data_IF_867247928216
#
_entry.id   IF_867247928216
#
_cell.length_a   1.000
_cell.length_b   1.000
_cell.length_c   1.000
_cell.angle_alpha   90.00
_cell.angle_beta   90.00
_cell.angle_gamma   90.00
#
_symmetry.space_group_name_H-M   'P 1'
#
loop_
_entity.id
_entity.type
_entity.pdbx_description
1 polymer ?
#
# COMPACT_ATOMS: atom_id res chain seq x y z
N UNK A 1 -21.07 -4.75 -23.50
CA UNK A 1 -20.63 -3.49 -22.71
C UNK A 1 -21.82 -3.22 -21.62
N UNK A 2 -23.08 -3.57 -21.80
CA UNK A 2 -24.39 -3.01 -21.56
C UNK A 2 -24.82 -3.33 -20.10
N UNK A 3 -24.19 -5.02 -19.31
CA UNK A 3 -24.05 -5.06 -18.12
C UNK A 3 -22.99 -4.76 -17.54
N UNK A 4 -21.70 -4.62 -18.05
CA UNK A 4 -20.82 -3.54 -17.30
C UNK A 4 -21.30 -2.44 -16.71
N UNK A 5 -21.60 -1.43 -17.83
CA UNK A 5 -22.28 -0.08 -17.35
C UNK A 5 -23.05 -0.66 -16.46
N UNK A 6 -24.34 -1.33 -16.82
CA UNK A 6 -25.16 -1.90 -15.74
C UNK A 6 -24.61 -1.87 -13.97
N UNK A 7 -23.66 -2.61 -13.63
CA UNK A 7 -22.60 -3.04 -13.09
C UNK A 7 -22.34 -1.69 -12.18
N UNK A 8 -21.55 -1.05 -12.91
CA UNK A 8 -21.00 0.22 -12.48
C UNK A 8 -22.39 1.04 -12.00
N UNK A 9 -23.49 1.41 -12.43
CA UNK A 9 -24.39 2.73 -12.19
C UNK A 9 -25.19 1.55 -10.80
N UNK A 10 -25.04 0.30 -10.26
CA UNK A 10 -25.41 -0.12 -9.43
C UNK A 10 -24.43 0.07 -8.11
N UNK A 11 -23.00 -0.13 -8.75
CA UNK A 11 -22.00 0.32 -7.69
C UNK A 11 -22.37 1.59 -7.40
N UNK A 12 -22.52 2.39 -8.17
CA UNK A 12 -22.15 4.15 -8.13
C UNK A 12 -23.21 4.34 -7.14
N UNK A 13 -24.64 3.77 -7.47
CA UNK A 13 -25.52 4.28 -6.54
C UNK A 13 -25.38 3.51 -4.98
N UNK A 14 -24.98 2.69 -4.93
CA UNK A 14 -24.85 1.79 -3.30
C UNK A 14 -23.90 2.53 -2.80
N UNK A 15 -22.53 3.45 -3.15
CA UNK A 15 -21.83 4.13 -2.72
C UNK A 15 -22.34 5.48 -2.17
N UNK A 16 -22.87 6.03 -2.92
CA UNK A 16 -23.67 7.03 -3.17
C UNK A 16 -24.53 7.39 -1.97
N UNK A 17 -25.49 6.04 -2.02
CA UNK A 17 -26.32 6.17 -0.75
C UNK A 17 -25.85 5.98 0.42
N UNK A 18 -24.59 5.56 1.14
CA UNK A 18 -23.94 5.09 1.75
C UNK A 18 -23.43 6.90 2.33
N UNK A 19 -23.00 7.16 1.14
CA UNK A 19 -21.95 8.49 1.58
C UNK A 19 -23.19 9.76 1.34
N UNK A 20 -24.52 9.30 1.14
CA UNK A 20 -25.45 10.64 1.46
C UNK A 20 -25.65 11.34 2.61
N UNK A 21 -24.83 11.59 3.27
CA UNK A 21 -24.51 12.68 4.40
C UNK A 21 -23.31 13.64 4.21
N UNK A 22 -22.54 13.52 3.24
CA UNK A 22 -21.48 13.61 2.66
C UNK A 22 -22.18 15.26 1.14
N UNK A 23 -21.65 16.49 1.12
CA UNK A 23 -22.16 17.18 0.39
C UNK A 23 -21.08 17.05 -0.62
N UNK A 24 -21.17 16.10 -1.37
CA UNK A 24 -20.21 15.56 -2.59
C UNK A 24 -21.13 14.77 -3.66
N UNK A 25 -21.10 14.95 -4.95
CA UNK A 25 -21.40 14.34 -5.84
C UNK A 25 -20.23 13.26 -6.26
N UNK A 26 -20.78 12.09 -4.78
CA UNK A 26 -19.49 11.11 -5.42
C UNK A 26 -19.41 9.88 -6.53
N UNK A 27 -21.21 10.04 -7.34
CA UNK A 27 -21.80 9.76 -8.64
C UNK A 27 -20.83 10.00 -9.29
N UNK A 28 -20.33 11.36 -9.93
CA UNK A 28 -20.30 11.84 -10.98
C UNK A 28 -18.14 11.56 -10.77
N UNK A 29 -17.73 11.61 -9.53
CA UNK A 29 -16.79 11.41 -9.40
C UNK A 29 -15.75 10.26 -9.66
N UNK A 30 -17.35 8.70 -9.20
CA UNK A 30 -17.36 7.37 -9.54
C UNK A 30 -17.34 7.29 -11.23
N UNK A 31 -18.08 8.08 -11.98
CA UNK A 31 -18.25 7.51 -13.24
C UNK A 31 -17.18 7.92 -14.12
N UNK A 32 -16.45 9.01 -13.86
CA UNK A 32 -14.98 9.81 -14.40
C UNK A 32 -13.98 9.63 -14.44
N UNK A 33 -13.55 8.39 -13.01
CA UNK A 33 -13.02 7.41 -12.44
C UNK A 33 -11.86 7.05 -13.83
N UNK A 34 -12.80 5.65 -14.75
CA UNK A 34 -11.86 5.08 -15.41
C UNK A 34 -12.77 4.97 -16.96
N UNK A 35 -12.62 5.12 -18.38
CA UNK A 35 -13.88 5.04 -19.62
C UNK A 35 -13.37 3.83 -19.36
N UNK A 36 -15.11 3.57 -20.20
CA UNK A 36 -15.52 2.32 -20.02
C UNK A 36 -14.75 1.26 -20.95
N UNK A 37 -14.13 1.96 -21.97
CA UNK A 37 -13.00 1.64 -23.00
C UNK A 37 -11.73 0.65 -22.58
N UNK A 38 -11.50 0.81 -21.35
CA UNK A 38 -10.12 0.59 -20.79
C UNK A 38 -10.52 -0.74 -19.76
N UNK A 39 -11.76 -1.25 -19.69
CA UNK A 39 -11.94 -2.72 -18.77
C UNK A 39 -11.97 -3.71 -20.00
N UNK A 40 -11.70 -3.54 -21.26
CA UNK A 40 -11.73 -4.42 -22.19
C UNK A 40 -10.21 -5.12 -22.57
N UNK A 41 -9.33 -4.21 -22.12
CA UNK A 41 -7.64 -4.04 -22.60
C UNK A 41 -7.24 -5.21 -21.87
N UNK A 42 -7.33 -5.55 -21.00
CA UNK A 42 -6.43 -6.42 -20.33
C UNK A 42 -6.96 -7.73 -19.51
N UNK A 43 -6.05 -8.74 -19.06
CA UNK A 43 -6.33 -9.86 -18.74
C UNK A 43 -6.43 -9.49 -17.06
N UNK A 44 -6.55 -10.29 -16.29
CA UNK A 44 -6.47 -10.61 -15.16
C UNK A 44 -5.58 -11.90 -14.58
N UNK A 45 -5.00 -11.49 -13.48
CA UNK A 45 -4.30 -12.46 -13.04
C UNK A 45 -4.40 -13.29 -12.17
N UNK A 46 -3.90 -14.29 -11.32
CA UNK A 46 -4.21 -15.30 -9.99
C UNK A 46 -2.56 -15.58 -9.93
N UNK A 47 -2.64 -15.82 -8.47
CA UNK A 47 -1.29 -16.49 -8.28
C UNK A 47 -1.59 -17.80 -7.34
N UNK A 48 -0.68 -18.59 -7.97
CA UNK A 48 -0.23 -19.82 -7.55
C UNK A 48 0.89 -20.34 -7.16
N UNK A 49 0.80 -20.96 -5.47
CA UNK A 49 2.37 -21.41 -4.66
C UNK A 49 1.97 -22.19 -3.92
N UNK A 50 2.90 -23.22 -3.48
CA UNK A 50 2.87 -24.42 -2.94
C UNK A 50 2.88 -23.28 -1.21
N UNK A 51 2.58 -22.10 -0.57
CA UNK A 51 3.21 -21.31 0.87
C UNK A 51 1.48 -21.39 1.03
N UNK A 52 1.02 -20.59 0.00
CA UNK A 52 -0.26 -19.97 0.35
C UNK A 52 -1.63 -20.83 -0.52
N UNK A 53 -2.89 -21.05 0.27
CA UNK A 53 -3.61 -21.72 -0.23
C UNK A 53 -4.14 -20.96 -1.27
N UNK A 54 -5.04 -21.82 -1.76
CA UNK A 54 -5.92 -21.02 -3.02
C UNK A 54 -7.04 -21.11 -2.79
N UNK A 55 -8.17 -19.87 -3.07
CA UNK A 55 -9.42 -20.21 -2.59
C UNK A 55 -10.12 -18.61 -3.57
N UNK A 56 -10.48 -19.16 -4.78
CA UNK A 56 -11.19 -18.07 -5.55
C UNK A 56 -12.42 -17.72 -5.51
N UNK A 57 -13.39 -16.96 -5.96
CA UNK A 57 -14.74 -16.82 -6.36
C UNK A 57 -14.38 -15.78 -7.20
N UNK A 58 -14.46 -15.39 -8.20
CA UNK A 58 -15.20 -14.30 -9.28
C UNK A 58 -16.23 -14.36 -9.79
N UNK A 59 -17.54 -13.75 -8.98
CA UNK A 59 -19.12 -13.45 -9.52
C UNK A 59 -19.74 -12.08 -10.27
N UNK A 60 -19.88 -12.00 -11.40
CA UNK A 60 -20.92 -11.02 -12.36
C UNK A 60 -19.56 -9.54 -11.75
N UNK A 61 -18.61 -9.68 -12.01
CA UNK A 61 -17.23 -9.18 -11.59
C UNK A 61 -16.37 -8.30 -13.34
N UNK A 62 -15.76 -7.44 -13.27
CA UNK A 62 -14.23 -6.90 -13.75
C UNK A 62 -13.38 -6.96 -13.07
N UNK A 63 -12.40 -7.62 -13.89
CA UNK A 63 -10.52 -7.71 -12.66
C UNK A 63 -9.60 -7.16 -13.97
N UNK A 64 -10.22 -6.48 -14.74
CA UNK A 64 -9.33 -5.88 -15.75
C UNK A 64 -7.91 -5.67 -15.43
N UNK A 65 -6.77 -6.25 -15.57
CA UNK A 65 -5.86 -6.06 -15.33
C UNK A 65 -5.37 -6.09 -13.93
N UNK A 66 -6.10 -6.56 -12.90
CA UNK A 66 -5.58 -6.79 -11.61
C UNK A 66 -5.15 -8.43 -11.63
N UNK A 67 -4.34 -8.49 -10.27
CA UNK A 67 -3.47 -9.68 -9.74
C UNK A 67 -4.44 -9.71 -8.32
N UNK A 68 -4.30 -11.10 -8.17
CA UNK A 68 -5.35 -12.25 -7.09
C UNK A 68 -4.20 -13.16 -6.20
N UNK A 69 -3.80 -13.01 -5.28
CA UNK A 69 -2.71 -13.61 -4.63
C UNK A 69 -3.29 -14.75 -3.29
N UNK A 70 -3.53 -15.84 -3.16
CA UNK A 70 -4.30 -16.63 -2.06
C UNK A 70 -5.96 -16.68 -2.07
N UNK A 71 -6.80 -15.84 -1.21
CA UNK A 71 -7.86 -16.38 -0.79
C UNK A 71 -8.68 -15.16 -0.85
N UNK A 72 -9.29 -14.76 -1.84
CA UNK A 72 -10.00 -14.17 -2.51
C UNK A 72 -11.38 -14.36 -3.41
N UNK A 73 -12.93 -13.40 -2.57
CA UNK A 73 -13.89 -13.64 -3.12
C UNK A 73 -14.32 -11.81 -3.60
N UNK A 74 -14.86 -11.94 -5.30
CA UNK A 74 -15.31 -10.62 -5.94
C UNK A 74 -16.15 -10.91 -6.57
N UNK A 75 -17.19 -10.42 -6.10
CA UNK A 75 -19.04 -10.59 -6.47
C UNK A 75 -19.55 -9.17 -6.91
N UNK A 76 -20.03 -9.22 -7.89
CA UNK A 76 -20.50 -7.45 -8.54
C UNK A 76 -19.81 -6.91 -8.58
N UNK A 77 -18.23 -6.48 -8.83
CA UNK A 77 -17.72 -5.70 -8.61
C UNK A 77 -16.66 -5.29 -9.78
N UNK A 78 -16.07 -4.43 -9.54
CA UNK A 78 -15.37 -3.68 -10.61
C UNK A 78 -13.65 -3.39 -10.20
N UNK A 79 -13.15 -3.98 -10.52
CA UNK A 79 -11.13 -3.85 -9.93
C UNK A 79 -10.36 -3.86 -11.62
N UNK A 80 -10.33 -2.68 -11.55
CA UNK A 80 -9.06 -2.13 -12.84
C UNK A 80 -7.25 -2.06 -12.26
N UNK A 81 -6.78 -2.85 -12.63
CA UNK A 81 -5.42 -2.86 -12.17
C UNK A 81 -4.87 -2.74 -10.73
N UNK A 82 -5.88 -3.47 -9.78
CA UNK A 82 -5.78 -3.97 -8.63
C UNK A 82 -4.91 -4.49 -8.06
N UNK A 83 -4.02 -4.88 -7.36
CA UNK A 83 -3.54 -5.93 -6.20
C UNK A 83 -4.21 -6.20 -5.23
N UNK A 84 -4.66 -7.77 -5.22
CA UNK A 84 -5.53 -8.00 -4.00
C UNK A 84 -4.72 -9.02 -3.34
N UNK A 85 -4.05 -8.79 -2.35
CA UNK A 85 -3.17 -9.75 -1.64
C UNK A 85 -3.46 -10.62 -0.21
N UNK A 86 -3.49 -11.61 -0.53
CA UNK A 86 -4.04 -12.40 0.89
C UNK A 86 -2.75 -13.60 1.25
N UNK A 87 -1.80 -13.24 1.04
CA UNK A 87 -0.62 -13.89 1.57
C UNK A 87 -0.21 -13.72 3.21
N UNK A 88 -0.91 -12.49 3.65
CA UNK A 88 -0.71 -12.04 4.93
C UNK A 88 -2.12 -12.70 5.60
N UNK A 89 -2.85 -13.35 5.27
CA UNK A 89 -4.41 -13.74 6.21
C UNK A 89 -3.90 -14.97 6.61
N UNK A 90 -4.71 -14.76 7.97
CA UNK A 90 -4.73 -15.59 9.07
C UNK A 90 -5.74 -16.92 8.28
N UNK A 91 -5.18 -18.15 9.27
CA UNK A 91 -4.89 -19.00 9.28
C UNK A 91 -6.71 -20.15 9.94
N UNK A 92 -7.14 -20.95 9.70
CA UNK A 92 -7.86 -21.51 10.79
C UNK A 92 -6.96 -22.54 11.78
N UNK A 93 -7.42 -22.07 13.14
CA UNK A 93 -6.96 -22.25 14.49
C UNK A 93 -5.89 -21.23 14.51
N UNK A 94 -5.03 -20.61 14.06
CA UNK A 94 -4.32 -19.34 14.56
C UNK A 94 -5.53 -18.45 15.61
N UNK A 95 -4.61 -17.73 16.24
CA UNK A 95 -5.25 -16.95 17.08
C UNK A 95 -5.18 -15.04 16.38
N UNK A 96 -6.54 -14.48 16.55
CA UNK A 96 -6.62 -13.24 16.76
C UNK A 96 -6.28 -12.45 18.19
N UNK A 97 -5.25 -11.23 17.87
CA UNK A 97 -5.30 -10.65 19.58
C UNK A 97 -5.85 -9.31 19.54
N UNK A 98 -6.93 -8.84 20.13
CA UNK A 98 -7.23 -7.78 20.66
C UNK A 98 -7.17 -7.13 21.83
N UNK A 99 -7.07 -6.83 22.28
CA UNK A 99 -6.60 -5.75 23.48
C UNK A 99 -6.28 -6.85 25.25
N UNK A 100 -5.72 -7.41 24.49
CA UNK A 100 -5.21 -8.97 25.79
C UNK A 100 -6.34 -10.08 25.66
N UNK A 101 -7.08 -10.19 24.56
CA UNK A 101 -7.88 -11.00 24.28
C UNK A 101 -7.55 -11.82 22.96
N UNK A 102 -7.89 -13.31 23.29
CA UNK A 102 -7.45 -14.59 22.43
C UNK A 102 -8.58 -14.96 21.56
N UNK A 103 -8.63 -14.65 20.12
CA UNK A 103 -9.88 -15.15 19.66
C UNK A 103 -9.61 -16.11 18.64
N UNK A 104 -10.22 -17.30 18.62
CA UNK A 104 -9.99 -18.30 17.72
C UNK A 104 -10.37 -18.17 16.47
N UNK A 105 -9.68 -18.67 15.17
CA UNK A 105 -9.82 -18.54 14.16
C UNK A 105 -10.94 -19.67 13.39
N UNK A 106 -12.03 -19.74 13.58
CA UNK A 106 -12.95 -21.25 13.03
C UNK A 106 -12.44 -21.26 11.46
N UNK A 107 -11.94 -20.50 11.11
CA UNK A 107 -11.94 -20.78 9.22
C UNK A 107 -11.02 -19.91 8.82
N UNK A 108 -10.73 -20.35 7.56
CA UNK A 108 -9.27 -19.50 6.84
C UNK A 108 -9.59 -18.33 6.88
N UNK A 109 -9.37 -17.00 7.08
CA UNK A 109 -9.47 -15.98 6.33
C UNK A 109 -9.52 -15.65 5.08
N UNK A 110 -10.46 -14.88 4.40
CA UNK A 110 -10.51 -14.75 3.12
C UNK A 110 -10.92 -13.27 2.82
N UNK A 111 -10.39 -12.10 1.54
CA UNK A 111 -10.95 -10.79 1.55
C UNK A 111 -11.93 -11.13 0.57
N UNK A 112 -12.55 -10.51 0.60
CA UNK A 112 -14.18 -9.90 0.39
C UNK A 112 -14.36 -8.46 -0.27
N UNK A 113 -14.44 -8.94 -1.70
CA UNK A 113 -14.94 -7.64 -2.40
C UNK A 113 -16.02 -7.68 -2.96
N UNK A 114 -16.95 -6.82 -2.53
CA UNK A 114 -18.16 -6.58 -2.82
C UNK A 114 -18.96 -5.72 -3.18
N UNK A 115 -19.81 -5.40 -4.22
CA UNK A 115 -20.58 -3.79 -4.48
C UNK A 115 -19.65 -3.15 -4.87
N UNK A 116 -18.16 -3.13 -5.08
CA UNK A 116 -17.03 -2.01 -5.09
C UNK A 116 -16.33 -1.81 -6.34
N UNK A 117 -15.78 -0.70 -6.50
CA UNK A 117 -14.90 -0.14 -7.67
C UNK A 117 -13.94 0.16 -6.84
N UNK A 118 -13.01 -0.95 -7.46
CA UNK A 118 -11.22 -0.31 -7.06
C UNK A 118 -10.44 0.02 -8.31
N UNK A 119 -9.58 1.01 -8.30
CA UNK A 119 -8.86 1.58 -9.62
C UNK A 119 -7.37 1.70 -8.85
N UNK A 120 -6.98 0.98 -9.50
CA UNK A 120 -5.36 0.87 -8.96
C UNK A 120 -4.92 0.96 -7.52
N UNK A 121 -5.70 -0.28 -6.21
CA UNK A 121 -5.90 0.18 -5.34
C UNK A 121 -4.65 -1.32 -4.65
N UNK A 122 -4.29 -1.51 -4.04
CA UNK A 122 -3.90 -2.05 -3.16
C UNK A 122 -4.34 -2.60 -2.08
N UNK A 123 -4.65 -4.11 -2.01
CA UNK A 123 -5.45 -4.25 -0.95
C UNK A 123 -4.43 -5.56 -0.29
N UNK A 124 -3.78 -5.68 0.84
CA UNK A 124 -2.91 -6.29 1.51
C UNK A 124 -3.55 -6.06 3.09
N UNK A 125 -1.74 -6.82 3.53
CA UNK A 125 -2.43 -7.52 5.26
C UNK A 125 -3.49 -8.72 5.46
N UNK A 126 -3.94 -8.63 6.69
CA UNK A 126 -4.96 -9.25 7.31
C UNK A 126 -6.10 -8.58 8.08
N UNK A 127 -7.13 -8.85 8.38
CA UNK A 127 -8.11 -8.09 8.92
C UNK A 127 -8.07 -7.63 10.46
N UNK A 128 -8.13 -6.62 10.65
CA UNK A 128 -8.13 -6.10 11.86
C UNK A 128 -9.28 -5.48 12.64
N UNK A 129 -10.63 -5.80 12.04
CA UNK A 129 -11.97 -5.75 12.71
C UNK A 129 -12.35 -7.00 13.67
N UNK A 130 -12.44 -6.59 14.91
CA UNK A 130 -12.13 -7.90 16.15
C UNK A 130 -13.57 -8.94 15.16
N UNK A 131 -14.55 -7.85 14.89
CA UNK A 131 -15.74 -8.24 14.70
C UNK A 131 -16.10 -9.54 13.91
N UNK A 132 -15.46 -9.72 13.27
CA UNK A 132 -15.70 -10.57 11.75
C UNK A 132 -14.12 -10.96 11.17
N UNK A 133 -13.22 -11.89 12.61
CA UNK A 133 -11.99 -11.70 12.12
C UNK A 133 -11.42 -12.48 10.81
N UNK A 134 -12.29 -13.19 10.39
CA UNK A 134 -12.43 -14.53 9.19
C UNK A 134 -13.00 -13.75 8.08
N UNK A 135 -13.26 -12.28 8.10
CA UNK A 135 -13.98 -11.77 7.11
C UNK A 135 -12.93 -10.54 6.77
N UNK A 136 -12.26 -10.35 5.76
CA UNK A 136 -11.71 -8.91 5.64
C UNK A 136 -12.45 -8.73 4.54
N UNK A 137 -13.15 -7.82 5.33
CA UNK A 137 -14.40 -7.16 4.05
C UNK A 137 -14.23 -5.93 3.25
N UNK A 138 -14.94 -5.47 1.74
CA UNK A 138 -14.50 -4.36 1.50
C UNK A 138 -16.06 -4.65 0.73
N UNK A 139 -16.95 -3.42 1.21
CA UNK A 139 -17.89 -3.49 0.31
C UNK A 139 -18.79 -1.88 0.26
N UNK A 140 -19.49 -1.83 -0.74
CA UNK A 140 -19.89 -0.43 -0.92
C UNK A 140 -19.03 0.50 -1.78
N UNK A 141 -17.43 0.26 -1.94
CA UNK A 141 -16.75 0.89 -1.61
C UNK A 141 -16.31 1.93 -3.19
N UNK A 142 -15.87 2.65 -3.03
CA UNK A 142 -14.96 3.38 -4.56
C UNK A 142 -13.33 3.64 -3.78
N UNK A 143 -12.52 2.97 -4.71
CA UNK A 143 -11.16 3.42 -4.28
C UNK A 143 -10.23 3.96 -5.70
N UNK A 144 -10.04 5.33 -5.43
CA UNK A 144 -9.33 6.00 -6.65
C UNK A 144 -8.14 5.41 -6.70
N UNK A 145 -7.14 5.94 -8.16
CA UNK A 145 -5.90 5.25 -7.96
C UNK A 145 -4.70 5.39 -7.33
N UNK A 146 -4.14 4.35 -6.82
CA UNK A 146 -2.99 4.05 -5.98
C UNK A 146 -3.45 3.85 -4.48
N UNK A 147 -4.46 4.14 -3.92
CA UNK A 147 -4.72 4.32 -2.55
C UNK A 147 -4.44 2.61 -2.16
N UNK A 148 -4.43 2.57 -0.92
CA UNK A 148 -3.90 2.02 -0.36
C UNK A 148 -5.25 1.17 0.80
N UNK A 149 -5.42 0.00 0.85
CA UNK A 149 -6.26 -0.51 2.06
C UNK A 149 -5.73 -1.61 2.51
N UNK A 150 -4.84 -1.29 3.48
CA UNK A 150 -4.13 -2.34 4.45
C UNK A 150 -4.56 -2.74 5.85
N UNK A 151 -5.06 -4.09 5.82
CA UNK A 151 -5.90 -5.06 6.94
C UNK A 151 -6.56 -3.86 7.89
N UNK A 152 -7.59 -3.13 6.77
CA UNK A 152 -8.80 -2.64 7.04
C UNK A 152 -9.90 -2.95 6.26
N UNK A 153 -10.95 -3.40 7.06
CA UNK A 153 -12.43 -3.40 6.72
C UNK A 153 -13.32 -2.58 6.57
N UNK A 154 -13.32 -2.24 5.54
CA UNK A 154 -14.35 -1.06 4.93
C UNK A 154 -15.93 -1.30 4.33
N UNK A 155 -16.13 -0.50 4.56
CA UNK A 155 -18.04 -0.20 4.22
C UNK A 155 -18.66 1.44 3.90
N UNK A 156 -18.91 1.53 2.67
CA UNK A 156 -19.60 2.25 2.13
C UNK A 156 -18.88 3.62 1.87
N UNK A 157 -17.45 3.24 1.34
CA UNK A 157 -16.70 4.44 1.88
C UNK A 157 -16.40 4.84 0.24
N UNK A 158 -15.78 6.41 0.28
CA UNK A 158 -14.65 6.92 -0.86
C UNK A 158 -13.88 7.09 -0.39
N UNK A 159 -12.39 6.02 -1.27
CA UNK A 159 -11.27 6.97 -1.08
C UNK A 159 -10.60 7.29 -1.90
N UNK A 160 -9.84 9.01 -1.93
CA UNK A 160 -9.05 9.65 -2.86
C UNK A 160 -7.84 8.94 -3.16
N UNK A 161 -6.98 9.53 -3.92
CA UNK A 161 -5.57 8.64 -4.67
C UNK A 161 -4.78 8.93 -3.64
N UNK A 162 -4.23 7.78 -3.85
CA UNK A 162 -3.07 7.68 -2.54
C UNK A 162 -3.73 7.82 -1.34
N UNK A 163 -4.90 7.45 -1.20
CA UNK A 163 -5.19 7.91 0.17
C UNK A 163 -4.94 5.92 1.17
N UNK A 164 -4.62 6.47 2.22
CA UNK A 164 -3.97 4.97 2.91
C UNK A 164 -5.02 4.32 4.16
N UNK A 165 -5.98 3.73 4.20
CA UNK A 165 -6.06 3.25 4.86
C UNK A 165 -4.96 1.64 5.78
N UNK A 166 -4.85 2.04 6.98
CA UNK A 166 -4.22 1.51 7.97
C UNK A 166 -4.85 0.47 9.24
N UNK A 167 -4.53 -0.90 9.34
CA UNK A 167 -5.20 -1.47 10.43
C UNK A 167 -7.25 -0.77 11.31
N UNK A 168 -7.71 -0.24 9.86
CA UNK A 168 -8.68 0.70 10.62
C UNK A 168 -9.94 -0.16 10.45
N UNK A 169 -11.04 -0.19 10.43
CA UNK A 169 -12.47 -0.75 10.03
C UNK A 169 -13.17 0.65 10.40
N UNK A 170 -13.48 0.82 8.40
CA UNK A 170 -13.94 2.63 8.67
C UNK A 170 -15.48 1.87 7.65
N UNK A 171 -16.34 2.78 8.19
CA UNK A 171 -17.97 2.87 8.09
C UNK A 171 -18.73 4.31 7.58
N UNK A 172 -19.28 4.12 6.00
CA UNK A 172 -19.55 5.70 5.66
C UNK A 172 -18.89 6.81 5.69
N UNK A 173 -17.43 6.45 4.84
CA UNK A 173 -16.90 7.75 5.84
C UNK A 173 -16.35 8.26 4.08
N UNK A 174 -15.52 9.54 4.12
CA UNK A 174 -14.59 10.33 3.01
C UNK A 174 -13.39 10.10 3.09
N UNK A 175 -12.29 9.50 2.43
CA UNK A 175 -11.19 9.42 2.79
C UNK A 175 -10.56 10.50 2.04
N UNK A 176 -10.22 11.50 2.32
CA UNK A 176 -9.54 12.81 1.28
C UNK A 176 -8.05 11.95 0.00
N UNK A 177 -7.54 12.83 -0.52
CA UNK A 177 -6.83 12.41 -1.53
C UNK A 177 -5.32 12.48 -0.74
N UNK A 178 -4.38 11.55 -0.62
CA UNK A 178 -3.18 11.90 0.18
C UNK A 178 -3.32 11.64 1.77
N UNK A 179 -4.63 11.37 1.94
CA UNK A 179 -4.82 11.06 3.65
C UNK A 179 -4.63 9.57 3.82
N UNK A 180 -3.69 9.33 4.99
CA UNK A 180 -3.60 8.50 6.15
C UNK A 180 -3.94 8.18 7.18
N UNK A 181 -4.47 7.41 7.32
CA UNK A 181 -5.64 6.97 8.83
C UNK A 181 -5.36 5.52 9.25
N UNK A 182 -4.76 5.75 10.53
CA UNK A 182 -4.71 4.70 11.58
C UNK A 182 -5.41 4.79 12.70
N UNK A 183 -6.46 4.71 13.49
CA UNK A 183 -6.67 5.00 13.81
C UNK A 183 -7.65 3.94 14.76
N UNK A 184 -7.78 2.43 14.26
CA UNK A 184 -8.62 1.30 14.45
C UNK A 184 -9.90 1.12 14.04
N UNK A 185 -10.45 2.10 14.41
CA UNK A 185 -12.09 2.81 13.82
C UNK A 185 -12.16 3.91 13.58
N UNK A 186 -13.06 4.42 12.54
CA UNK A 186 -13.69 5.45 11.98
C UNK A 186 -15.13 5.28 11.24
N UNK A 187 -16.18 6.03 11.94
CA UNK A 187 -17.26 6.06 11.00
C UNK A 187 -18.40 7.45 10.84
N UNK A 188 -18.72 7.53 9.73
CA UNK A 188 -19.59 8.52 9.74
C UNK A 188 -18.79 10.07 9.47
N UNK A 189 -17.24 9.96 8.91
CA UNK A 189 -16.10 10.97 8.54
C UNK A 189 -16.04 11.24 7.23
N UNK A 190 -15.96 12.68 7.26
CA UNK A 190 -14.94 13.41 6.18
C UNK A 190 -13.71 13.76 6.37
N UNK A 191 -12.09 12.86 6.28
CA UNK A 191 -11.10 13.06 6.76
C UNK A 191 -10.85 14.15 5.68
N UNK A 192 -10.28 14.74 5.66
CA UNK A 192 -9.34 15.85 4.81
C UNK A 192 -8.18 15.51 3.94
N UNK A 193 -8.36 16.06 2.46
CA UNK A 193 -7.10 15.49 1.50
C UNK A 193 -5.97 15.50 2.38
N UNK A 194 -4.73 14.69 2.30
CA UNK A 194 -3.70 15.43 3.39
C UNK A 194 -3.40 15.23 4.88
N UNK A 195 -4.60 14.89 5.56
CA UNK A 195 -4.42 14.51 7.24
C UNK A 195 -3.80 13.03 6.97
N UNK A 196 -2.81 13.61 7.89
CA UNK A 196 -1.79 11.78 8.28
C UNK A 196 -2.81 11.41 9.91
N UNK A 197 -3.63 11.05 10.47
CA UNK A 197 -3.77 11.00 11.61
C UNK A 197 -3.82 9.31 11.85
N UNK A 198 -3.45 9.55 13.57
CA UNK A 198 -2.85 8.00 13.98
C UNK A 198 -3.49 8.13 15.15
N UNK A 199 -4.10 6.81 15.89
CA UNK A 199 -4.14 7.47 17.04
C UNK A 199 -4.00 5.60 17.91
N UNK A 200 -3.77 5.25 18.69
CA UNK A 200 -3.40 3.81 19.32
C UNK A 200 -4.29 4.59 21.38
N UNK A 201 -5.48 4.26 21.06
CA UNK A 201 -6.39 4.25 22.03
C UNK A 201 -6.36 5.55 22.99
N UNK A 202 -6.08 5.77 23.96
CA UNK A 202 -5.74 6.45 24.68
C UNK A 202 -4.13 7.14 24.67
N UNK A 203 -3.34 6.01 24.28
CA UNK A 203 -2.26 6.32 24.66
C UNK A 203 -1.27 7.87 23.94
N UNK A 204 -1.81 7.63 22.60
CA UNK A 204 -1.53 9.00 21.98
C UNK A 204 -2.37 9.61 20.86
N UNK A 205 -1.91 10.28 20.46
CA UNK A 205 -2.33 10.66 18.89
C UNK A 205 -1.64 11.19 18.11
N UNK A 206 -1.32 11.13 16.60
CA UNK A 206 -0.43 11.77 16.15
C UNK A 206 -1.13 12.72 14.79
N UNK A 207 -1.43 13.70 14.67
CA UNK A 207 -2.14 14.32 13.39
C UNK A 207 -1.38 15.61 12.77
N UNK A 208 -0.93 15.38 11.05
CA UNK A 208 -0.47 16.40 10.72
C UNK A 208 -1.81 16.49 9.86
N UNK A 209 -2.00 17.88 9.01
CA UNK A 209 -2.34 18.07 7.88
C UNK A 209 -1.30 19.21 7.37
N UNK A 210 -1.34 18.26 5.84
CA UNK A 210 -0.67 19.51 4.65
C UNK A 210 -1.30 20.56 4.66
N UNK A 211 -0.24 22.10 4.03
CA UNK A 211 -0.82 22.59 3.38
C UNK A 211 -1.46 22.28 1.86
N UNK A 212 -2.63 22.71 1.92
CA UNK A 212 -4.09 22.44 1.17
C UNK A 212 -3.00 22.66 -0.64
N UNK A 213 -2.64 24.22 -0.97
CA UNK A 213 -2.53 24.31 -2.06
C UNK A 213 -0.47 23.97 -2.32
N UNK A 214 -0.02 23.53 -1.60
CA UNK A 214 1.38 23.09 -1.84
C UNK A 214 1.79 21.26 -1.79
N UNK A 215 0.12 20.72 -1.51
CA UNK A 215 0.09 19.26 -1.67
C UNK A 215 -0.21 19.31 -3.21
N UNK A 216 -1.32 20.11 -3.88
CA UNK A 216 -2.35 19.92 -5.31
C UNK A 216 -0.89 19.98 -6.18
N UNK A 217 0.57 20.54 -6.15
CA UNK A 217 1.53 19.82 -6.62
C UNK A 217 1.84 18.33 -7.16
N UNK A 218 1.98 17.93 -6.04
CA UNK A 218 2.55 16.40 -5.92
C UNK A 218 0.86 15.17 -5.48
N UNK A 219 -0.08 15.98 -5.43
CA UNK A 219 -1.33 15.28 -6.10
C UNK A 219 -2.49 16.01 -5.57
N UNK A 220 -3.35 15.80 -7.35
CA UNK A 220 -4.52 16.52 -7.37
C UNK A 220 -5.55 15.78 -8.31
N UNK A 221 -6.87 15.50 -8.05
CA UNK A 221 -8.01 15.19 -8.94
C UNK A 221 -8.67 16.22 -9.96
N UNK A 222 -8.67 15.66 -10.87
CA UNK A 222 -9.49 16.83 -12.05
C UNK A 222 -10.34 15.65 -12.75
N UNK A 223 -11.52 15.87 -13.14
CA UNK A 223 -12.43 14.67 -13.18
C UNK A 223 -12.59 14.14 -14.70
N UNK A 224 -12.43 15.36 -15.85
CA UNK A 224 -11.55 15.70 -17.17
C UNK A 224 -10.33 14.43 -17.15
N UNK A 225 -9.48 14.85 -16.35
CA UNK A 225 -7.78 14.43 -16.72
C UNK A 225 -7.74 13.78 -15.56
N UNK A 226 -8.47 13.34 -14.40
CA UNK A 226 -8.16 11.99 -13.64
C UNK A 226 -7.24 12.84 -12.50
N UNK A 227 -6.07 11.69 -12.18
CA UNK A 227 -5.18 12.36 -10.86
C UNK A 227 -4.15 12.64 -11.67
N UNK A 228 -3.58 13.60 -11.21
CA UNK A 228 -2.36 14.52 -11.25
C UNK A 228 -1.78 15.03 -10.33
N UNK A 229 -0.44 15.39 -10.39
CA UNK A 229 0.58 15.88 -9.39
C UNK A 229 1.61 15.16 -10.20
N UNK A 230 2.56 15.44 -9.35
CA UNK A 230 4.54 15.12 -9.24
C UNK A 230 4.21 13.79 -9.24
N UNK A 231 3.77 13.52 -8.13
CA UNK A 231 3.77 11.82 -7.91
C UNK A 231 3.28 10.87 -9.08
N UNK A 232 2.29 11.18 -9.76
CA UNK A 232 1.68 10.73 -11.12
C UNK A 232 2.44 10.74 -11.86
N UNK A 233 3.15 11.93 -12.34
CA UNK A 233 3.98 12.16 -13.37
C UNK A 233 4.96 11.13 -13.21
N UNK A 234 5.79 11.09 -12.41
CA UNK A 234 7.12 10.20 -11.58
C UNK A 234 6.48 8.93 -12.25
N UNK A 235 5.44 7.83 -11.41
CA UNK A 235 4.97 6.87 -11.99
C UNK A 235 4.62 6.34 -13.62
N UNK A 236 3.72 7.27 -14.17
CA UNK A 236 3.68 7.36 -15.41
C UNK A 236 4.71 7.10 -16.20
N UNK A 237 5.75 8.01 -16.31
CA UNK A 237 7.29 7.82 -17.01
C UNK A 237 7.99 6.28 -16.75
N UNK A 238 7.97 5.24 -15.90
CA UNK A 238 8.00 4.24 -15.67
C UNK A 238 7.15 3.05 -16.11
N UNK A 239 6.04 3.21 -16.50
CA UNK A 239 4.44 2.47 -16.74
C UNK A 239 5.23 1.62 -17.75
N UNK A 240 6.10 1.94 -18.64
CA UNK A 240 6.37 1.12 -19.92
C UNK A 240 7.55 0.00 -19.33
N UNK A 241 8.19 -0.34 -18.41
CA UNK A 241 9.18 -0.84 -18.12
C UNK A 241 8.81 -1.86 -17.22
N UNK A 242 7.45 -1.81 -16.55
CA UNK A 242 6.50 -2.67 -16.37
C UNK A 242 5.60 -3.67 -17.09
N UNK A 243 5.49 -3.27 -18.55
CA UNK A 243 4.62 -3.56 -19.88
C UNK A 243 5.46 -4.69 -20.01
N UNK A 244 6.58 -4.41 -20.03
CA UNK A 244 7.99 -5.43 -20.97
C UNK A 244 8.69 -6.81 -19.95
N UNK A 245 8.42 -6.15 -18.44
CA UNK A 245 7.95 -8.05 -17.81
C UNK A 245 7.01 -8.23 -17.44
N UNK A 246 5.85 -8.42 -18.03
CA UNK A 246 4.73 -8.87 -18.31
C UNK A 246 4.10 -9.44 -19.56
N UNK A 247 5.18 -9.11 -20.83
CA UNK A 247 5.02 -9.72 -21.92
C UNK A 247 6.13 -11.07 -22.12
N UNK A 248 7.12 -11.24 -21.18
CA UNK A 248 8.24 -13.05 -21.06
C UNK A 248 7.54 -13.69 -20.12
N UNK A 249 7.46 -14.44 -20.86
CA UNK A 249 6.77 -16.03 -20.21
C UNK A 249 8.43 -16.70 -19.19
N UNK A 250 9.07 -16.93 -19.96
CA UNK A 250 9.95 -17.09 -18.98
C UNK A 250 11.16 -15.87 -18.57
N UNK A 251 11.02 -15.29 -17.40
CA UNK A 251 12.17 -14.46 -16.71
C UNK A 251 13.54 -15.48 -16.25
N UNK A 252 14.36 -15.01 -16.59
CA UNK A 252 15.66 -16.08 -16.75
C UNK A 252 16.44 -14.96 -15.51
N UNK A 253 15.89 -15.74 -13.79
CA UNK A 253 16.20 -14.99 -12.79
C UNK A 253 18.13 -14.76 -13.29
N UNK A 254 18.66 -13.46 -12.51
CA UNK A 254 19.71 -13.14 -13.08
C UNK A 254 20.39 -13.82 -11.96
N UNK A 255 21.88 -14.16 -12.78
CA UNK A 255 22.63 -15.52 -11.85
C UNK A 255 22.99 -15.12 -10.64
N UNK A 256 22.98 -13.48 -10.60
CA UNK A 256 23.24 -13.02 -9.57
C UNK A 256 22.61 -12.63 -8.47
N UNK A 257 21.57 -13.01 -8.15
CA UNK A 257 20.82 -12.92 -7.18
C UNK A 257 21.10 -14.16 -5.66
N UNK A 258 21.08 -13.39 -4.41
CA UNK A 258 22.00 -14.32 -3.53
C UNK A 258 20.78 -15.31 -3.14
N UNK A 259 21.21 -16.54 -2.96
CA UNK A 259 20.13 -17.53 -2.74
C UNK A 259 18.70 -17.26 -1.73
N UNK A 260 19.84 -16.64 -0.68
CA UNK A 260 18.83 -16.27 0.38
C UNK A 260 17.72 -14.87 0.36
N UNK A 261 17.87 -14.37 -0.77
CA UNK A 261 17.26 -13.43 -1.71
C UNK A 261 16.29 -13.50 -1.94
N UNK A 262 14.61 -12.91 -1.80
CA UNK A 262 13.48 -13.07 -2.85
C UNK A 262 13.58 -11.67 -3.79
N UNK A 263 13.66 -12.37 -4.74
CA UNK A 263 13.20 -11.09 -5.77
C UNK A 263 12.12 -11.80 -7.01
N UNK A 264 11.15 -11.10 -6.51
CA UNK A 264 9.77 -11.30 -7.36
C UNK A 264 10.22 -10.94 -9.15
N UNK A 265 9.78 -12.02 -10.15
CA UNK A 265 9.96 -11.74 -11.34
C UNK A 265 8.97 -10.71 -11.78
N UNK A 266 8.03 -10.20 -11.28
CA UNK A 266 7.07 -8.83 -11.39
C UNK A 266 7.84 -7.68 -11.11
N UNK A 267 9.40 -7.69 -10.49
CA UNK A 267 9.85 -6.53 -10.07
C UNK A 267 10.79 -5.95 -11.18
N UNK A 268 10.38 -4.42 -11.14
CA UNK A 268 11.84 -3.70 -12.42
C UNK A 268 12.81 -3.64 -11.54
N UNK A 269 13.80 -4.11 -12.68
CA UNK A 269 15.01 -4.09 -11.71
C UNK A 269 16.35 -3.80 -13.03
N UNK A 270 16.76 -2.29 -13.48
CA UNK A 270 17.74 -2.04 -13.82
C UNK A 270 18.81 -1.36 -13.34
N UNK A 271 19.68 -1.04 -14.35
CA UNK A 271 20.88 -0.39 -14.47
C UNK A 271 21.81 -1.03 -13.50
N UNK A 272 22.80 -0.25 -12.76
CA UNK A 272 23.99 -1.25 -12.05
C UNK A 272 23.31 -1.23 -10.26
N UNK A 273 21.90 -1.61 -10.42
CA UNK A 273 21.14 -1.93 -9.20
C UNK A 273 21.93 -3.23 -8.86
N UNK A 274 22.18 -3.13 -7.45
CA UNK A 274 22.76 -4.37 -6.67
C UNK A 274 22.08 -4.90 -5.61
N UNK A 275 21.48 -6.01 -5.45
CA UNK A 275 20.66 -6.29 -4.28
C UNK A 275 21.79 -7.54 -3.52
N UNK A 276 21.48 -7.21 -2.47
CA UNK A 276 22.45 -8.14 -0.80
C UNK A 276 21.70 -9.19 -0.52
N UNK A 277 22.16 -10.06 0.20
CA UNK A 277 21.44 -11.16 1.52
C UNK A 277 20.12 -10.94 1.94
N UNK A 278 19.06 -11.82 1.57
CA UNK A 278 18.20 -11.69 3.02
C UNK A 278 17.03 -10.40 2.48
N UNK A 279 17.28 -9.84 1.03
CA UNK A 279 16.89 -8.88 0.29
C UNK A 279 15.50 -9.51 0.10
N UNK A 280 14.41 -8.83 0.64
CA UNK A 280 13.09 -8.79 0.07
C UNK A 280 12.39 -7.84 -1.01
N UNK A 281 12.57 -8.28 -2.17
CA UNK A 281 12.19 -7.26 -3.61
C UNK A 281 10.59 -7.76 -4.06
N UNK A 282 9.33 -7.08 -3.38
CA UNK A 282 8.50 -7.80 -3.84
C UNK A 282 7.48 -7.49 -5.90
N UNK A 283 6.37 -7.98 -5.89
CA UNK A 283 6.38 -7.54 -7.31
C UNK A 283 6.11 -6.47 -6.66
N UNK A 284 5.56 -5.14 -8.33
CA UNK A 284 5.41 -4.06 -8.34
C UNK A 284 6.55 -3.07 -8.17
N UNK A 285 7.63 -3.46 -7.31
CA UNK A 285 9.02 -2.92 -6.98
C UNK A 285 9.63 -2.23 -7.93
N UNK A 286 10.14 -1.43 -8.26
CA UNK A 286 10.81 -0.80 -9.06
C UNK A 286 12.17 0.04 -8.59
N UNK A 287 13.21 -0.62 -8.92
CA UNK A 287 15.04 -0.51 -8.48
C UNK A 287 15.93 -0.35 -9.95
N UNK A 288 15.91 0.91 -9.79
CA UNK A 288 17.34 1.64 -10.96
C UNK A 288 17.96 2.31 -10.16
N UNK A 289 19.41 1.46 -10.44
CA UNK A 289 20.49 1.98 -9.97
C UNK A 289 20.53 2.19 -8.47
N UNK A 290 19.65 0.79 -8.13
CA UNK A 290 19.62 1.02 -6.74
C UNK A 290 20.84 0.39 -6.30
N UNK A 291 21.25 0.32 -4.80
CA UNK A 291 21.81 -0.19 -3.10
C UNK A 291 21.11 -0.87 -2.40
N UNK A 292 20.67 -2.00 -2.62
CA UNK A 292 19.77 -2.89 -1.55
C UNK A 292 21.10 -3.43 -0.49
N UNK A 293 21.40 -2.83 0.56
CA UNK A 293 22.08 -3.47 1.54
C UNK A 293 21.35 -4.59 2.04
N UNK A 294 21.90 -5.57 3.10
CA UNK A 294 21.36 -6.61 3.22
C UNK A 294 20.35 -6.47 4.14
N UNK A 295 19.73 -7.53 4.23
CA UNK A 295 17.51 -7.85 4.74
C UNK A 295 17.17 -6.19 4.68
N UNK A 296 17.43 -5.87 3.66
CA UNK A 296 16.42 -4.45 3.13
C UNK A 296 15.20 -4.99 2.46
N UNK A 297 14.14 -4.18 2.76
CA UNK A 297 13.06 -4.93 1.99
C UNK A 297 12.30 -3.82 1.50
N UNK A 298 12.02 -3.95 -0.03
CA UNK A 298 11.11 -3.26 -1.57
C UNK A 298 9.43 -3.80 -1.09
N UNK A 299 8.80 -3.28 -0.33
CA UNK A 299 7.35 -3.44 -0.73
C UNK A 299 6.59 -3.30 -1.91
N UNK A 300 5.42 -3.82 -2.61
CA UNK A 300 4.64 -3.59 -3.94
C UNK A 300 4.44 -1.65 -3.73
N UNK A 301 4.40 -1.41 -5.20
CA UNK A 301 4.45 -0.32 -5.69
C UNK A 301 5.77 0.47 -5.10
N UNK A 302 6.78 0.41 -4.46
CA UNK A 302 7.73 1.13 -4.17
C UNK A 302 8.72 1.47 -5.31
N UNK A 303 9.61 2.28 -5.22
CA UNK A 303 10.25 3.14 -5.95
C UNK A 303 11.79 3.23 -5.62
N UNK A 304 12.78 2.73 -5.91
CA UNK A 304 14.28 2.98 -5.51
C UNK A 304 14.98 3.41 -6.28
N UNK A 305 15.09 5.01 -6.68
CA UNK A 305 15.81 4.69 -7.84
C UNK A 305 17.22 6.00 -7.34
N UNK A 306 18.37 5.75 -8.41
CA UNK A 306 19.69 6.37 -7.96
C UNK A 306 20.53 6.36 -6.54
N UNK A 307 19.61 5.69 -5.86
CA UNK A 307 20.02 5.36 -4.18
C UNK A 307 20.60 4.45 -3.53
N UNK A 308 20.73 4.73 -2.54
CA UNK A 308 22.06 3.49 -1.42
C UNK A 308 20.82 3.52 -0.24
N UNK A 309 20.99 2.28 0.10
CA UNK A 309 19.83 1.31 1.52
C UNK A 309 20.99 0.36 1.74
N UNK A 310 21.85 1.10 3.25
CA UNK A 310 22.68 0.43 3.81
C UNK A 310 22.60 -0.91 4.57
N UNK A 311 20.80 -1.47 4.90
CA UNK A 311 20.94 -2.45 5.27
C UNK A 311 19.41 -2.82 5.83
N UNK A 312 18.90 -3.65 6.37
CA UNK A 312 17.60 -3.53 7.41
C UNK A 312 16.87 -2.84 7.00
N UNK A 313 16.81 -1.76 5.85
CA UNK A 313 15.26 -0.79 5.74
C UNK A 313 14.51 -1.54 5.02
N UNK A 314 13.07 -0.87 5.58
CA UNK A 314 11.80 -1.14 5.43
C UNK A 314 11.13 0.04 4.46
N UNK A 315 11.17 -0.48 3.17
CA UNK A 315 10.24 0.64 2.53
C UNK A 315 8.41 0.25 1.94
N UNK A 316 7.63 0.99 2.69
CA UNK A 316 6.32 0.70 3.16
C UNK A 316 5.65 0.60 1.66
N UNK A 317 4.70 -0.25 0.82
CA UNK A 317 3.90 0.06 0.17
C UNK A 317 3.94 1.69 -0.55
N UNK A 318 4.10 1.64 -1.89
CA UNK A 318 4.50 2.99 -2.73
C UNK A 318 4.97 4.19 -2.57
N UNK A 319 6.08 3.95 -1.32
CA UNK A 319 7.58 4.60 -1.10
C UNK A 319 8.44 4.76 -2.40
N UNK A 320 8.64 6.27 -2.39
CA UNK A 320 9.31 6.22 -3.45
C UNK A 320 10.68 7.11 -2.97
N UNK A 321 11.92 6.88 -3.65
CA UNK A 321 13.57 6.97 -2.98
C UNK A 321 13.87 7.18 -4.15
N UNK A 322 14.18 8.44 -4.12
CA UNK A 322 15.22 8.94 -5.11
C UNK A 322 16.74 10.15 -4.96
N UNK A 323 17.89 9.58 -5.49
CA UNK A 323 18.73 10.21 -5.48
C UNK A 323 18.90 10.56 -3.49
N UNK A 324 18.88 9.39 -2.98
CA UNK A 324 18.67 9.21 -1.11
C UNK A 324 20.16 8.23 -0.80
N UNK A 325 20.74 8.72 0.53
CA UNK A 325 21.01 7.46 1.04
C UNK A 325 20.63 7.25 2.47
N UNK A 326 20.46 5.95 2.69
CA UNK A 326 19.64 5.57 3.53
C UNK A 326 20.52 4.96 4.47
N UNK A 327 20.79 5.07 5.68
CA UNK A 327 21.43 4.56 7.03
C UNK A 327 21.09 3.16 7.52
N UNK A 328 21.52 2.01 8.38
CA UNK A 328 21.10 0.98 8.66
C UNK A 328 19.97 1.28 9.40
N UNK A 329 18.37 0.13 8.86
CA UNK A 329 17.44 0.26 9.88
C UNK A 329 16.51 1.13 9.64
N UNK A 330 16.36 2.18 8.45
CA UNK A 330 15.65 3.26 8.53
C UNK A 330 14.60 2.44 7.59
N UNK A 331 13.26 2.94 7.96
CA UNK A 331 11.78 2.65 8.22
C UNK A 331 11.06 3.98 7.03
N UNK A 332 10.82 3.66 5.67
CA UNK A 332 10.02 4.84 5.06
C UNK A 332 8.75 4.21 5.10
N UNK A 333 7.50 4.97 5.55
CA UNK A 333 6.34 5.20 5.46
C UNK A 333 5.62 5.05 4.09
N UNK A 334 4.07 4.37 3.94
CA UNK A 334 3.17 4.09 2.89
C UNK A 334 3.20 5.61 1.91
N UNK A 335 3.71 5.66 0.82
CA UNK A 335 3.02 6.63 -0.08
C UNK A 335 4.09 7.79 0.13
N UNK A 336 5.09 7.27 0.80
CA UNK A 336 6.11 8.38 0.82
C UNK A 336 6.90 8.80 -0.28
N UNK A 337 7.16 9.97 -0.31
CA UNK A 337 7.99 10.89 -1.61
C UNK A 337 9.40 11.29 -1.31
N UNK A 338 10.65 10.88 -1.15
CA UNK A 338 11.50 11.19 -0.60
C UNK A 338 12.39 11.17 -2.07
N UNK A 339 12.91 12.72 -2.58
CA UNK A 339 13.52 13.40 -3.81
C UNK A 339 14.62 13.91 -3.35
N UNK A 340 15.93 13.37 -3.30
CA UNK A 340 16.81 14.49 -3.64
C UNK A 340 17.60 15.11 -4.91
N UNK A 341 18.60 15.31 -5.39
CA UNK A 341 19.10 15.26 -7.15
C UNK A 341 20.70 14.96 -6.82
N UNK A 342 21.72 14.56 -7.42
CA UNK A 342 22.62 14.35 -7.77
C UNK A 342 23.44 15.92 -7.44
N UNK A 343 22.85 16.89 -7.44
CA UNK A 343 23.41 18.15 -6.83
C UNK A 343 22.76 18.34 -5.40
N UNK A 344 21.42 18.07 -4.85
CA UNK A 344 21.07 18.22 -3.88
C UNK A 344 21.20 16.54 -3.00
N UNK A 345 21.63 16.21 -2.61
CA UNK A 345 21.49 15.30 -2.22
C UNK A 345 20.72 14.69 -0.64
N UNK A 346 19.85 13.51 -0.29
CA UNK A 346 19.24 13.13 0.61
C UNK A 346 20.13 12.31 1.41
N UNK A 347 20.57 12.88 2.26
CA UNK A 347 20.94 11.70 3.40
C UNK A 347 20.02 11.62 4.68
N UNK A 348 19.93 10.17 4.94
CA UNK A 348 19.35 9.74 6.11
C UNK A 348 19.49 8.84 6.93
N UNK A 349 19.93 9.57 8.37
CA UNK A 349 20.85 8.61 9.55
C UNK A 349 20.25 7.28 9.83
N UNK A 350 20.49 6.18 9.91
CA UNK A 350 20.45 5.13 10.70
C UNK A 350 19.35 5.12 11.80
N UNK A 351 18.51 4.38 11.84
CA UNK A 351 17.17 4.03 12.84
C UNK A 351 16.43 5.20 12.68
N UNK A 352 16.11 5.78 11.35
CA UNK A 352 15.23 7.21 11.54
C UNK A 352 14.04 6.37 11.13
N UNK A 353 12.74 6.83 11.57
CA UNK A 353 11.87 6.87 10.94
C UNK A 353 10.49 8.21 10.03
N UNK A 354 10.72 7.91 8.83
CA UNK A 354 10.24 8.45 7.92
C UNK A 354 8.88 8.07 7.55
N UNK A 355 7.45 9.14 8.92
CA UNK A 355 6.02 8.78 8.38
C UNK A 355 5.50 8.40 6.99
N UNK A 356 4.27 8.01 7.23
CA UNK A 356 3.17 7.52 6.37
C UNK A 356 3.16 8.72 5.64
N UNK A 357 3.20 9.25 3.91
CA UNK A 357 3.15 9.90 3.38
C UNK A 357 3.73 11.54 3.56
N UNK A 358 4.93 11.36 4.12
CA UNK A 358 6.11 12.52 3.85
C UNK A 358 6.32 12.64 2.76
N UNK A 359 6.72 13.79 2.06
CA UNK A 359 7.07 14.36 1.01
C UNK A 359 8.79 14.85 1.68
N UNK A 360 9.47 14.74 1.06
CA UNK A 360 11.02 15.44 0.73
C UNK A 360 11.04 15.79 -0.68
N UNK A 361 11.43 16.67 -1.50
CA UNK A 361 12.11 17.21 -2.70
C UNK A 361 11.82 18.71 -2.28
N UNK A 362 13.81 18.29 -2.10
CA UNK A 362 14.07 18.91 -1.65
C UNK A 362 15.75 19.83 -3.41
N UNK A 363 15.71 21.04 -3.43
CA UNK A 363 16.36 21.71 -4.48
C UNK A 363 18.00 21.67 -3.34
N UNK A 364 18.11 21.54 -2.44
CA UNK A 364 19.32 21.66 -1.80
C UNK A 364 19.87 20.46 -1.16
N UNK A 365 20.99 19.92 -0.55
CA UNK A 365 21.39 18.82 0.07
C UNK A 365 21.19 19.22 1.61
N UNK A 366 20.39 18.09 1.80
CA UNK A 366 19.62 18.02 3.13
C UNK A 366 19.91 16.61 3.66
N UNK A 367 20.51 16.83 5.07
CA UNK A 367 20.71 15.75 6.21
C UNK A 367 19.99 15.63 7.24
N UNK A 368 19.52 14.66 7.79
CA UNK A 368 18.51 13.90 8.39
C UNK A 368 19.51 13.26 9.61
N UNK A 369 19.43 13.69 10.73
CA UNK A 369 20.52 13.06 11.67
C UNK A 369 19.41 11.42 12.00
N UNK A 370 20.81 10.89 12.57
CA UNK A 370 20.11 9.19 12.90
C UNK A 370 19.07 9.49 13.95
N UNK A 371 18.05 8.04 14.16
CA UNK A 371 17.00 8.56 15.18
C UNK A 371 16.32 9.49 14.80
N UNK A 372 15.21 9.47 13.88
CA UNK A 372 15.10 10.92 13.88
C UNK A 372 13.88 10.52 13.00
N UNK A 373 12.43 11.29 13.80
CA UNK A 373 11.19 11.18 13.13
C UNK A 373 11.38 11.89 12.28
N UNK A 374 10.34 12.01 11.02
CA UNK A 374 10.61 12.76 9.72
C UNK A 374 8.66 12.57 9.73
N UNK A 375 8.59 13.95 8.95
CA UNK A 375 6.90 14.21 8.36
C UNK A 375 6.50 15.11 7.68
N UNK A 376 5.64 15.25 7.16
CA UNK A 376 4.87 16.48 6.41
C UNK A 376 5.34 16.68 5.25
N UNK A 377 5.91 18.16 5.27
CA UNK A 377 7.01 18.89 3.68
C UNK A 377 8.00 19.27 3.85
N UNK A 378 8.77 18.65 3.13
CA UNK A 378 10.34 19.18 3.50
C UNK A 378 10.68 19.73 1.86
N UNK A 379 11.26 20.67 2.22
CA UNK A 379 11.84 20.71 0.38
C UNK A 379 13.21 21.79 1.07
N UNK A 380 13.50 21.87 2.21
CA UNK A 380 14.82 23.17 2.72
C UNK A 380 15.09 22.70 3.75
N UNK A 381 16.31 22.89 4.77
CA UNK A 381 16.87 22.85 6.30
C UNK A 381 15.65 23.78 7.03
N UNK A 382 15.11 24.22 6.67
CA UNK A 382 13.66 25.06 7.63
C UNK A 382 12.99 23.99 7.54
N UNK A 383 12.57 24.03 6.50
CA UNK A 383 11.18 22.80 6.57
C UNK A 383 11.44 21.20 7.67
N UNK A 384 12.97 21.24 7.44
CA UNK A 384 13.06 19.81 7.69
C UNK A 384 13.27 20.07 9.60
N UNK A 385 13.64 21.28 10.39
CA UNK A 385 13.37 21.58 11.44
C UNK A 385 12.11 21.04 12.04
N UNK A 386 11.45 21.62 11.14
CA UNK A 386 9.68 22.14 11.75
C UNK A 386 8.92 21.27 11.10
N UNK A 387 9.45 19.81 10.83
CA UNK A 387 8.74 18.47 10.51
C UNK A 387 9.56 17.17 10.94
N UNK A 388 11.01 17.74 11.52
CA UNK A 388 11.56 16.76 12.17
C UNK A 388 11.50 16.52 13.50
N UNK A 389 12.04 15.67 14.67
CA UNK A 389 11.91 15.40 16.25
C UNK A 389 13.42 14.19 16.14
N UNK A 390 14.40 14.39 17.02
CA UNK A 390 14.88 13.20 17.37
C UNK A 390 13.84 11.98 18.43
N UNK A 391 13.93 10.66 17.95
CA UNK A 391 13.51 9.86 18.67
C UNK A 391 13.82 10.18 20.24
N UNK A 392 14.78 10.31 21.02
CA UNK A 392 15.11 10.50 22.23
C UNK A 392 14.14 11.57 22.58
N UNK A 393 14.25 12.67 21.97
CA UNK A 393 13.36 14.59 22.41
C UNK A 393 11.62 13.32 22.59
N UNK A 394 11.52 12.71 21.20
CA UNK A 394 9.87 12.67 21.24
C UNK A 394 9.41 11.88 22.71
N UNK A 395 10.30 10.98 22.50
CA UNK A 395 10.04 9.98 24.31
C UNK A 395 10.04 10.51 25.16
N UNK A 396 10.16 11.82 25.11
CA UNK A 396 10.31 12.84 26.55
C UNK A 396 9.11 13.77 26.87
N UNK A 397 8.11 13.53 25.63
CA UNK A 397 6.60 13.76 25.67
C UNK A 397 5.81 12.92 26.29
N UNK A 398 4.77 13.92 26.95
CA UNK A 398 3.66 13.29 28.05
C UNK A 398 2.43 14.08 28.23
N UNK A 399 2.35 14.99 27.49
CA UNK A 399 1.26 15.94 27.71
C UNK A 399 0.56 16.40 26.40
N UNK A 400 1.78 16.21 25.04
CA UNK A 400 1.14 16.32 23.99
C UNK A 400 2.00 17.86 23.33
N UNK A 401 2.71 18.26 21.79
CA UNK A 401 3.20 19.40 21.94
C UNK A 401 2.51 19.43 20.18
N UNK A 402 2.89 20.47 19.79
CA UNK A 402 2.79 21.37 18.20
C UNK A 402 3.47 21.48 17.81
N UNK A 403 4.07 21.07 16.87
CA UNK A 403 5.05 21.57 15.44
C UNK A 403 4.89 21.95 14.41
N UNK A 404 5.06 23.22 13.64
CA UNK A 404 4.50 23.58 12.96
C UNK A 404 2.74 23.00 12.50
N UNK A 405 2.41 21.74 11.78
CA UNK A 405 1.02 22.17 11.22
C UNK A 405 0.83 20.16 12.29
N UNK A 406 1.66 19.63 12.47
CA UNK A 406 1.66 18.87 13.64
C UNK A 406 1.52 18.78 15.22
N UNK A 407 0.01 18.18 15.53
CA UNK A 407 -0.22 17.76 16.75
C UNK A 407 -0.14 16.62 17.13
N UNK A 408 0.42 16.70 18.36
CA UNK A 408 0.61 15.40 18.61
C UNK A 408 0.14 15.71 20.07
N UNK A 409 -0.54 14.73 20.90
CA UNK A 409 -1.25 13.90 21.99
C UNK A 409 -0.68 12.53 22.66
N UNK A 410 -0.70 12.68 23.98
CA UNK A 410 -0.52 11.78 24.74
C UNK A 410 1.32 10.96 25.01
N UNK A 411 1.67 9.73 24.98
CA UNK A 411 3.13 9.54 25.41
C UNK A 411 3.96 9.38 24.26
N UNK A 412 4.78 10.12 24.08
CA UNK A 412 5.97 10.03 22.60
C UNK A 412 6.62 8.90 22.89
N UNK A 413 6.92 8.33 24.20
CA UNK A 413 7.67 6.83 24.47
C UNK A 413 7.01 5.55 23.86
N UNK A 414 5.45 5.39 24.21
CA UNK A 414 4.75 4.32 23.63
C UNK A 414 4.60 4.53 22.34
N UNK A 415 4.66 5.94 21.99
CA UNK A 415 4.86 6.14 19.94
C UNK A 415 5.94 5.62 19.41
N UNK A 416 7.21 5.83 20.21
CA UNK A 416 8.35 5.51 19.46
C UNK A 416 8.39 3.65 19.51
N UNK A 417 8.34 3.70 20.91
CA UNK A 417 8.14 1.96 20.65
C UNK A 417 7.72 0.81 20.22
N UNK A 418 5.72 1.60 19.82
CA UNK A 418 5.18 0.96 19.24
C UNK A 418 5.83 1.02 17.52
N UNK A 419 6.44 1.75 17.11
CA UNK A 419 7.04 2.15 15.57
C UNK A 419 8.30 1.31 15.48
N UNK A 420 9.34 1.16 16.54
CA UNK A 420 10.30 0.18 16.59
C UNK A 420 9.74 -1.34 16.18
N UNK A 421 8.53 -1.56 17.70
CA UNK A 421 8.64 -2.93 17.20
C UNK A 421 7.26 -3.40 16.12
N UNK A 422 7.06 -2.30 15.33
CA UNK A 422 6.60 -2.96 13.93
C UNK A 422 7.64 -2.94 13.21
N UNK A 423 8.30 -2.20 13.35
CA UNK A 423 9.77 -2.25 11.74
C UNK A 423 10.96 -3.42 12.68
N UNK A 424 10.78 -4.02 13.42
CA UNK A 424 11.65 -5.31 14.33
C UNK A 424 10.70 -6.64 13.49
N UNK A 425 9.49 -6.77 14.20
CA UNK A 425 8.22 -7.38 13.23
C UNK A 425 8.62 -7.55 11.85
N UNK A 426 8.39 -6.03 10.61
CA UNK A 426 8.47 -6.41 10.04
C UNK A 426 9.79 -7.05 9.21
N UNK A 427 11.15 -6.81 9.73
CA UNK A 427 12.46 -7.74 9.65
C UNK A 427 12.01 -8.94 9.37
N UNK A 428 11.52 -9.41 10.81
CA UNK A 428 11.51 -10.55 11.55
C UNK A 428 10.66 -11.40 10.18
N UNK A 429 9.31 -10.95 10.08
CA UNK A 429 8.69 -11.75 9.24
C UNK A 429 9.40 -11.83 7.57
N UNK A 430 9.84 -10.47 7.57
CA UNK A 430 10.57 -10.70 6.09
C UNK A 430 11.67 -11.58 5.87
N UNK A 431 12.44 -12.23 7.29
CA UNK A 431 13.91 -12.98 7.03
C UNK A 431 14.48 -12.51 6.89
N UNK A 432 14.86 -10.84 6.94
CA UNK A 432 15.86 -10.29 7.09
C UNK A 432 17.37 -10.87 7.83
N UNK A 433 16.67 -11.06 8.86
CA UNK A 433 17.67 -12.06 9.81
C UNK A 433 18.15 -13.35 9.62
N UNK A 434 17.85 -13.76 8.74
CA UNK A 434 17.70 -15.44 8.03
C UNK A 434 19.71 -15.67 7.97
N UNK A 435 19.89 -16.63 9.08
CA UNK A 435 21.38 -16.98 9.12
C UNK A 435 21.46 -18.39 8.23
N UNK A 436 20.66 -18.82 7.21
CA UNK A 436 20.66 -19.80 6.51
C UNK A 436 20.19 -21.18 7.45
N UNK A 437 20.01 -21.06 8.11
CA UNK A 437 18.97 -22.27 8.89
C UNK A 437 17.58 -21.37 9.87
N UNK A 438 17.83 -20.08 10.66
CA UNK A 438 16.77 -20.17 11.44
C UNK A 438 16.46 -18.40 11.27
N UNK A 439 15.38 -17.84 11.09
CA UNK A 439 14.72 -16.52 11.48
C UNK A 439 13.97 -17.18 9.92
N UNK A 440 13.42 -17.98 9.00
CA UNK A 440 13.00 -17.69 7.97
C UNK A 440 11.88 -17.21 7.85
N UNK A 441 11.69 -16.14 7.00
CA UNK A 441 10.35 -15.53 6.42
C UNK A 441 10.11 -15.58 5.08
N UNK A 442 9.98 -14.21 4.57
CA UNK A 442 8.56 -13.81 3.32
C UNK A 442 10.44 -14.15 2.49
N UNK A 443 11.26 -13.43 2.51
CA UNK A 443 12.13 -13.66 1.55
C UNK A 443 12.75 -15.37 1.50
N UNK A 444 12.76 -16.05 2.05
CA UNK A 444 12.82 -17.07 2.04
C UNK A 444 11.62 -18.06 1.34
N UNK A 445 10.78 -17.59 1.65
CA UNK A 445 9.47 -18.59 1.55
C UNK A 445 8.87 -18.21 0.02
N UNK A 446 8.52 -16.59 -0.46
CA UNK A 446 8.13 -16.34 -1.61
C UNK A 446 8.64 -16.15 -2.79
N UNK A 447 9.88 -17.32 -2.84
CA UNK A 447 10.54 -17.39 -4.04
C UNK A 447 9.34 -18.22 -5.52
N UNK A 448 8.81 -18.81 -5.21
CA UNK A 448 7.78 -19.61 -6.20
C UNK A 448 6.91 -19.30 -6.56
N UNK A 449 6.59 -17.81 -7.10
CA UNK A 449 4.82 -17.60 -7.20
C UNK A 449 4.86 -17.63 -8.84
N UNK A 450 4.06 -18.04 -9.74
CA UNK A 450 3.50 -18.17 -11.05
C UNK A 450 2.15 -17.38 -10.88
N UNK A 451 1.79 -16.88 -12.17
CA UNK A 451 0.70 -16.27 -12.47
C UNK A 451 0.17 -16.36 -13.92
N UNK A 452 -1.18 -17.20 -13.08
CA UNK A 452 -2.12 -17.35 -14.66
C UNK A 452 -2.70 -16.38 -14.87
N UNK A 453 -3.25 -16.83 -16.02
CA UNK A 453 -3.92 -15.84 -16.85
C UNK A 453 -5.34 -16.11 -16.80
N UNK A 454 -6.47 -14.93 -16.58
CA UNK A 454 -8.02 -15.24 -16.78
C UNK A 454 -8.24 -14.04 -17.78
N UNK A 455 -9.40 -14.45 -18.42
CA UNK A 455 -9.44 -13.26 -19.88
C UNK A 455 -11.16 -12.92 -19.79
N UNK A 456 -11.50 -11.90 -20.17
CA UNK A 456 -12.86 -10.74 -20.18
C UNK A 456 -13.71 -11.49 -21.24
N UNK A 457 -15.03 -11.62 -21.03
CA UNK A 457 -16.10 -11.81 -22.44
C UNK A 457 -15.67 -10.85 -23.36
N UNK A 458 -15.63 -10.89 -24.63
CA UNK A 458 -14.14 -10.12 -25.35
C UNK A 458 -15.80 -9.41 -26.33
N UNK A 459 -16.82 -10.21 -26.44
CA UNK A 459 -18.45 -9.58 -27.69
C UNK A 459 -19.48 -9.61 -26.49
N UNK A 460 -20.17 -9.00 -27.43
CA UNK A 460 -22.14 -9.42 -26.37
C UNK A 460 -22.09 -8.36 -25.30
N UNK A 461 -23.01 -9.15 -25.08
CA UNK A 461 -24.20 -7.79 -23.73
C UNK A 461 -22.65 -8.08 -22.20
N UNK A 462 -22.27 -8.80 -21.86
CA UNK A 462 -21.06 -9.22 -21.02
C UNK A 462 -20.10 -8.60 -21.31
N UNK A 463 -19.62 -8.11 -22.57
CA UNK A 463 -18.21 -7.54 -22.91
C UNK A 463 -17.59 -7.09 -21.59
N UNK A 464 -16.32 -7.06 -21.10
CA UNK A 464 -15.96 -6.50 -20.24
C UNK A 464 -15.70 -7.35 -18.97
N UNK A 465 -16.93 -7.62 -18.25
CA UNK A 465 -17.28 -8.53 -17.36
C UNK A 465 -16.26 -9.86 -17.61
N UNK A 466 -16.06 -11.01 -16.86
CA UNK A 466 -15.55 -11.92 -16.55
C UNK A 466 -16.67 -12.94 -16.17
N UNK A 467 -16.22 -14.32 -16.38
CA UNK A 467 -17.49 -15.53 -16.23
C UNK A 467 -17.20 -15.60 -14.98
N UNK A 468 -18.26 -16.16 -14.15
CA UNK A 468 -18.15 -16.81 -13.32
C UNK A 468 -17.65 -17.55 -12.75
N UNK A 469 -16.78 -17.88 -11.45
CA UNK A 469 -15.45 -18.54 -11.77
C UNK A 469 -15.55 -18.97 -10.31
N UNK A 470 -15.05 -20.24 -10.01
CA UNK A 470 -14.74 -20.94 -8.32
C UNK A 470 -12.86 -21.80 -9.12
N UNK A 471 -12.31 -20.73 -8.40
CA UNK A 471 -11.04 -21.79 -7.87
C UNK A 471 -10.53 -22.33 -6.59
N UNK A 472 -10.45 -23.75 -6.48
CA UNK A 472 -9.72 -23.70 -5.24
C UNK A 472 -9.00 -24.81 -5.17
N UNK A 473 -8.48 -25.49 -4.21
CA UNK A 473 -7.67 -26.71 -4.04
C UNK A 473 -8.07 -27.54 -3.82
N UNK A 474 -7.86 -28.56 -5.27
CA UNK A 474 -8.68 -30.01 -5.42
C UNK A 474 -8.73 -30.74 -4.04
N UNK A 475 -9.31 -31.23 -3.38
CA UNK A 475 -9.91 -32.59 -2.67
C UNK A 475 -8.79 -33.39 -3.02
N UNK A 476 -8.03 -33.97 -2.38
CA UNK A 476 -7.26 -34.95 -2.89
C UNK A 476 -7.73 -36.46 -2.23
#
# INVERSE_FOLDING_TARGET
MRQLKQLMEEITRRVDTNLREFDMDSSNYIRSALPMSHFMRFYAFYGITSNHPIDFHFGRSSLAGSYFLSRCHVNSSILHKTDVRGDELKRRGQVFHLGGREILMHQDECIRVQHSFLVKTLVHSYNHDPEFPEFYSIVNTFAAPYANIHGSAIRGCLLGPFATLDLTTVHDCMIGPFAYVQTGQISHTAVEPGSVWIEHGSDFRFHYQFPKDALQEYVRYDAKRGVQGRLVAFIRQRKRHFQEIFDVVHFNRSDNTHRSTALNRYAVVRGGTRISENVLVAQRAYLENADLGKGANAQENCYIVDSCLQGFNVMAHGAKIIHARLGEKGFVGFNAFLRGSPQAPLDIGHHSIVMPHTIIDTETALQIPPEHLVWGLIRNPQELAENSISLEKLSQHNQGFRQGRLVFDGSGKTFVEQFQKRIEHILLDNGAYFDGRQKRGHAQQGQNIAFNIIQPYTTGPRRGLFPTMNIHEGTG
#
